data_IF_409579153439
#
_entry.id   IF_409579153439
#
_cell.length_a   1.000
_cell.length_b   1.000
_cell.length_c   1.000
_cell.angle_alpha   90.00
_cell.angle_beta   90.00
_cell.angle_gamma   90.00
#
_symmetry.space_group_name_H-M   'P 1'
#
loop_
_entity.id
_entity.type
_entity.pdbx_description
1 polymer ?
#
# COMPACT_ATOMS: atom_id res chain seq x y z
N UNK A 1 7.30 8.51 35.39
CA UNK A 1 5.94 9.81 35.38
C UNK A 1 4.71 9.08 35.81
N UNK A 2 3.86 9.95 36.36
CA UNK A 2 2.89 9.37 37.20
C UNK A 2 1.91 9.09 35.72
N UNK A 3 1.45 9.98 34.71
CA UNK A 3 1.33 9.36 33.27
C UNK A 3 1.64 8.15 32.40
N UNK A 4 2.61 6.92 33.25
CA UNK A 4 2.80 6.01 33.10
C UNK A 4 1.71 4.81 33.92
N UNK A 5 1.16 5.34 34.48
CA UNK A 5 0.06 5.01 35.32
C UNK A 5 -1.35 4.59 35.28
N UNK A 6 -1.45 5.64 34.28
CA UNK A 6 -2.93 5.91 33.73
C UNK A 6 -3.41 5.12 32.01
N UNK A 7 -2.36 3.95 31.96
CA UNK A 7 -2.53 3.30 30.69
C UNK A 7 -3.39 2.37 31.17
N UNK A 8 -4.40 1.58 30.62
CA UNK A 8 -4.97 0.12 31.06
C UNK A 8 -4.15 -0.67 30.50
N UNK A 9 -4.28 -2.30 31.30
CA UNK A 9 -3.04 -3.29 31.27
C UNK A 9 -3.34 -3.44 29.47
N UNK A 10 -4.05 -3.21 28.49
CA UNK A 10 -3.94 -3.70 27.50
C UNK A 10 -3.47 -2.86 26.77
N UNK A 11 -3.44 -1.46 27.09
CA UNK A 11 -2.83 -0.71 26.43
C UNK A 11 -1.26 -0.81 26.78
N UNK A 12 -0.61 -0.92 27.88
CA UNK A 12 0.02 -1.06 28.43
C UNK A 12 1.02 -2.61 27.66
N UNK A 13 0.15 -3.41 27.60
CA UNK A 13 1.03 -4.63 27.30
C UNK A 13 1.24 -4.40 25.77
N UNK A 14 0.40 -3.87 25.00
CA UNK A 14 0.21 -3.54 23.54
C UNK A 14 2.01 -2.60 23.31
N UNK A 15 2.15 -1.76 23.88
CA UNK A 15 3.25 -1.02 24.02
C UNK A 15 4.67 -1.65 24.47
N UNK A 16 4.57 -2.68 25.57
CA UNK A 16 5.16 -3.69 25.63
C UNK A 16 5.58 -4.54 24.51
N UNK A 17 4.94 -4.62 24.11
CA UNK A 17 5.02 -5.98 22.71
C UNK A 17 5.55 -5.20 21.75
N UNK A 18 5.45 -4.23 21.48
CA UNK A 18 5.78 -3.78 20.10
C UNK A 18 6.41 -2.71 20.13
N UNK A 19 6.09 -1.62 20.57
CA UNK A 19 6.17 0.09 20.79
C UNK A 19 7.48 0.14 21.19
N UNK A 20 7.37 -0.13 22.66
CA UNK A 20 8.85 0.22 23.53
C UNK A 20 10.25 -0.21 23.04
N UNK A 21 11.42 0.54 23.25
CA UNK A 21 12.76 0.19 21.98
C UNK A 21 13.33 -0.81 23.61
N UNK A 22 13.79 -2.02 22.83
CA UNK A 22 14.39 -2.96 23.72
C UNK A 22 15.92 -3.04 23.53
N UNK A 23 16.92 -3.05 24.06
CA UNK A 23 18.12 -3.64 24.10
C UNK A 23 17.71 -5.22 24.66
N UNK A 24 19.06 -6.12 23.45
CA UNK A 24 18.95 -7.46 23.99
C UNK A 24 17.65 -8.29 24.87
N UNK A 25 16.65 -7.67 23.93
CA UNK A 25 15.45 -8.03 24.32
C UNK A 25 14.75 -8.00 25.68
N UNK A 26 15.58 -6.75 26.61
CA UNK A 26 14.66 -6.20 27.48
C UNK A 26 14.58 -4.79 27.65
N UNK A 27 13.28 -4.66 27.74
CA UNK A 27 12.16 -3.07 27.36
C UNK A 27 13.03 -1.69 27.70
N UNK A 28 13.92 -0.75 27.39
CA UNK A 28 14.19 -0.01 28.31
C UNK A 28 13.40 1.60 27.93
N UNK A 29 12.41 1.69 27.51
CA UNK A 29 11.24 2.80 27.91
C UNK A 29 10.37 2.55 27.88
N UNK A 30 9.95 3.79 29.42
CA UNK A 30 8.28 3.75 29.63
C UNK A 30 7.48 4.18 28.56
N UNK A 31 6.15 4.30 28.47
CA UNK A 31 5.25 5.11 27.26
C UNK A 31 5.76 6.36 27.24
N UNK A 32 5.65 7.28 28.19
CA UNK A 32 6.01 8.47 28.41
C UNK A 32 7.28 8.58 27.86
N UNK A 33 8.74 7.58 28.02
CA UNK A 33 9.95 7.88 27.51
C UNK A 33 10.13 7.70 25.49
N UNK A 34 9.13 6.81 25.19
CA UNK A 34 8.83 6.42 24.05
C UNK A 34 7.66 7.97 23.42
N UNK A 35 6.90 9.05 24.04
CA UNK A 35 6.52 9.64 23.36
C UNK A 35 7.45 10.99 23.47
N UNK A 36 7.80 10.96 24.21
CA UNK A 36 9.65 12.18 24.04
C UNK A 36 10.53 11.62 23.45
N UNK A 37 10.87 10.71 22.75
CA UNK A 37 11.78 10.26 21.29
C UNK A 37 11.25 10.92 20.16
N UNK A 38 9.80 10.02 20.42
CA UNK A 38 8.80 10.38 19.06
C UNK A 38 9.12 12.35 18.85
N UNK A 39 8.62 12.64 19.58
CA UNK A 39 8.59 14.37 19.54
C UNK A 39 10.02 15.43 19.45
N UNK A 40 10.94 14.63 20.00
CA UNK A 40 12.09 14.88 19.95
C UNK A 40 12.62 14.28 18.42
N UNK A 41 12.06 13.25 17.73
CA UNK A 41 12.51 12.47 16.29
C UNK A 41 12.05 13.48 15.06
N UNK A 42 10.89 13.95 15.62
CA UNK A 42 10.38 14.74 14.53
C UNK A 42 10.77 16.02 14.45
N UNK A 43 11.02 17.25 15.63
CA UNK A 43 11.04 18.02 15.62
C UNK A 43 12.58 18.54 15.89
N UNK A 44 13.38 17.79 16.27
CA UNK A 44 14.53 17.81 16.37
C UNK A 44 15.08 18.71 17.89
N UNK A 45 15.75 19.87 17.46
CA UNK A 45 16.03 21.00 17.73
C UNK A 45 15.01 22.06 18.57
N UNK A 46 14.30 22.06 17.80
CA UNK A 46 12.93 22.70 18.51
C UNK A 46 12.37 22.81 19.84
N UNK A 47 12.77 22.46 20.59
CA UNK A 47 12.54 22.70 21.62
C UNK A 47 10.66 22.56 22.37
N UNK A 48 10.55 23.87 21.72
CA UNK A 48 9.17 24.79 22.08
C UNK A 48 8.33 23.48 21.72
N UNK A 49 8.14 23.00 20.28
CA UNK A 49 7.58 21.71 19.59
C UNK A 49 7.40 20.60 20.46
N UNK A 50 8.64 20.39 20.71
CA UNK A 50 8.86 19.25 21.27
C UNK A 50 8.26 18.93 22.33
N UNK A 51 7.65 20.19 23.11
CA UNK A 51 7.25 19.78 24.44
C UNK A 51 5.90 20.07 24.29
N UNK A 52 5.01 20.83 23.27
CA UNK A 52 4.09 20.77 22.78
C UNK A 52 3.54 19.16 22.41
N UNK A 53 4.27 18.79 21.41
CA UNK A 53 3.93 17.16 20.98
C UNK A 53 3.98 16.26 22.16
N UNK A 54 4.73 16.37 22.72
CA UNK A 54 5.15 15.38 23.55
C UNK A 54 4.13 15.13 24.88
N UNK A 55 3.19 16.79 25.30
CA UNK A 55 2.02 16.93 26.33
C UNK A 55 1.36 16.30 25.40
N UNK A 56 0.62 16.88 24.43
CA UNK A 56 -0.45 16.49 23.42
C UNK A 56 -0.52 14.86 23.63
N UNK A 57 0.60 14.21 22.86
CA UNK A 57 0.92 12.55 23.52
C UNK A 57 0.78 12.39 24.35
N UNK A 58 0.91 12.90 25.45
CA UNK A 58 1.03 12.56 26.91
C UNK A 58 -0.23 12.28 27.12
N UNK A 59 -1.03 13.47 26.89
CA UNK A 59 -2.52 13.73 27.37
C UNK A 59 -3.46 12.44 26.78
N UNK A 60 -2.77 11.97 25.60
CA UNK A 60 -3.90 11.44 24.67
C UNK A 60 -4.42 12.00 23.88
N UNK A 61 -4.82 13.20 23.71
CA UNK A 61 -5.05 13.85 22.83
C UNK A 61 -5.40 13.82 20.79
N UNK A 62 -4.26 13.20 20.94
CA UNK A 62 -3.89 12.44 19.81
C UNK A 62 -2.45 11.36 19.68
N UNK A 63 -2.37 10.02 18.71
CA UNK A 63 -1.36 9.56 18.77
C UNK A 63 -0.94 9.29 17.42
N UNK A 64 0.39 9.17 17.12
CA UNK A 64 0.89 9.16 15.64
C UNK A 64 0.35 7.34 15.33
N UNK A 65 0.75 7.23 13.71
CA UNK A 65 0.92 6.03 13.02
C UNK A 65 2.04 5.20 13.47
N UNK A 66 1.67 3.61 13.69
CA UNK A 66 2.64 2.89 14.10
C UNK A 66 4.38 3.03 13.40
N UNK A 67 4.40 3.55 12.47
CA UNK A 67 5.96 3.38 11.59
C UNK A 67 6.50 5.01 12.49
N UNK A 68 5.88 5.90 12.80
CA UNK A 68 6.24 6.99 13.73
C UNK A 68 6.53 6.53 14.64
N UNK A 69 5.65 6.24 15.33
CA UNK A 69 5.89 5.52 17.11
C UNK A 69 7.23 4.51 17.22
N UNK A 70 7.75 3.65 15.98
CA UNK A 70 8.54 2.60 16.23
C UNK A 70 9.72 3.50 15.99
N UNK A 71 9.75 4.29 14.29
CA UNK A 71 11.36 4.72 14.10
C UNK A 71 11.42 6.64 13.93
N UNK A 72 10.60 7.30 15.04
CA UNK A 72 10.71 8.92 15.06
C UNK A 72 11.71 8.33 16.16
N UNK A 73 13.29 8.92 16.46
CA UNK A 73 14.59 9.64 17.05
C UNK A 73 15.36 7.96 17.42
N UNK A 74 15.08 7.30 16.13
CA UNK A 74 16.24 6.12 15.94
C UNK A 74 17.00 6.45 15.13
N UNK A 75 17.96 5.54 14.25
CA UNK A 75 19.10 5.96 13.86
C UNK A 75 18.72 5.81 12.25
N UNK A 76 16.99 5.23 11.71
CA UNK A 76 16.59 4.87 10.57
C UNK A 76 14.92 5.59 10.72
N UNK A 77 14.81 6.71 10.98
CA UNK A 77 13.43 7.68 11.15
C UNK A 77 12.45 7.30 9.92
N UNK A 78 12.12 6.43 9.63
CA UNK A 78 10.95 6.10 8.42
C UNK A 78 9.54 5.90 9.18
N UNK A 79 9.11 7.53 8.97
CA UNK A 79 8.15 7.50 9.58
C UNK A 79 6.60 7.45 8.88
N UNK A 80 6.77 7.40 7.60
CA UNK A 80 5.38 7.34 6.68
C UNK A 80 4.88 5.75 6.57
N UNK A 81 3.69 5.83 7.08
CA UNK A 81 2.85 4.58 7.16
C UNK A 81 2.27 4.01 6.27
N UNK A 82 1.93 4.86 4.73
CA UNK A 82 1.48 4.75 3.91
C UNK A 82 2.38 5.00 2.36
N UNK A 83 1.86 4.34 1.14
CA UNK A 83 3.04 5.23 -0.30
C UNK A 83 1.74 4.66 -1.18
N UNK A 84 1.88 5.56 -1.76
CA UNK A 84 1.12 4.95 -3.72
C UNK A 84 2.24 5.11 -4.17
N UNK A 85 2.15 3.83 -5.13
CA UNK A 85 3.43 3.64 -6.14
C UNK A 85 2.54 3.35 -7.66
N UNK A 86 3.01 3.38 -8.66
CA UNK A 86 2.78 3.28 -9.90
C UNK A 86 3.51 2.13 -10.43
N UNK A 87 3.09 0.94 -11.20
CA UNK A 87 3.84 -0.24 -11.50
C UNK A 87 4.73 1.10 -13.15
N UNK A 88 6.02 0.74 -12.82
CA UNK A 88 6.91 1.83 -13.89
C UNK A 88 6.66 1.89 -15.17
N UNK A 89 6.70 0.61 -15.19
CA UNK A 89 6.41 0.00 -16.86
C UNK A 89 5.73 -1.32 -17.16
N UNK A 90 5.34 -1.36 -18.19
CA UNK A 90 4.62 -2.45 -18.79
C UNK A 90 5.70 -3.38 -19.92
N UNK A 91 7.04 -3.55 -18.62
CA UNK A 91 7.85 -4.37 -18.85
C UNK A 91 8.66 -5.33 -17.44
N UNK A 92 9.55 -6.36 -17.81
CA UNK A 92 9.80 -7.42 -16.78
C UNK A 92 10.45 -5.99 -16.02
N UNK A 93 11.37 -5.40 -16.82
CA UNK A 93 11.99 -4.74 -15.88
C UNK A 93 11.42 -3.59 -15.21
N UNK A 94 10.35 -2.82 -15.39
CA UNK A 94 9.35 -2.39 -14.13
C UNK A 94 8.94 -3.09 -13.97
N UNK A 95 7.78 -4.33 -13.73
CA UNK A 95 7.29 -5.05 -13.39
C UNK A 95 8.45 -5.25 -12.08
N UNK A 96 9.49 -6.01 -12.37
CA UNK A 96 10.29 -6.33 -11.20
C UNK A 96 10.90 -5.14 -10.12
N UNK A 97 11.27 -4.55 -11.02
CA UNK A 97 11.73 -2.54 -10.12
C UNK A 97 10.50 -2.62 -8.90
N UNK A 98 9.17 -2.41 -9.33
CA UNK A 98 8.27 -2.26 -8.72
C UNK A 98 8.12 -3.13 -7.93
N UNK A 99 8.44 -4.29 -8.14
CA UNK A 99 8.07 -5.54 -6.50
C UNK A 99 8.90 -5.36 -5.76
N UNK A 100 10.88 -4.88 -6.14
CA UNK A 100 11.48 -4.55 -5.14
C UNK A 100 11.21 -3.40 -4.34
N UNK A 101 10.45 -2.34 -5.05
CA UNK A 101 10.25 -1.02 -4.13
C UNK A 101 9.07 -1.63 -3.47
N UNK A 102 8.09 -2.10 -3.69
CA UNK A 102 7.13 -2.87 -2.66
C UNK A 102 7.71 -3.46 -1.42
N UNK A 103 8.85 -4.43 -1.62
CA UNK A 103 9.40 -5.01 -0.85
C UNK A 103 10.52 -4.02 0.32
N UNK A 104 11.07 -3.27 0.06
CA UNK A 104 11.69 -2.17 0.33
C UNK A 104 10.60 -1.32 1.59
N UNK A 105 9.57 -1.24 0.78
CA UNK A 105 8.63 -0.54 1.90
C UNK A 105 8.11 -1.17 2.97
N UNK A 106 7.36 -2.71 2.28
CA UNK A 106 6.88 -3.58 3.14
C UNK A 106 8.01 -4.19 4.32
N UNK A 107 9.23 -3.48 4.25
CA UNK A 107 10.62 -3.85 5.26
C UNK A 107 10.05 -3.01 6.13
N UNK A 108 9.55 -2.16 5.81
CA UNK A 108 9.77 -0.87 6.45
C UNK A 108 8.72 -0.52 7.60
N UNK A 109 7.71 -1.50 7.85
CA UNK A 109 6.23 -1.08 8.38
C UNK A 109 5.40 -0.14 6.95
N UNK A 110 5.54 -0.13 5.72
CA UNK A 110 4.90 0.84 5.14
C UNK A 110 3.37 0.17 4.59
N UNK A 111 2.75 0.25 4.77
CA UNK A 111 1.66 0.27 3.39
C UNK A 111 1.59 0.31 2.36
N UNK A 112 1.10 -0.49 1.23
CA UNK A 112 1.46 0.35 -0.20
C UNK A 112 -0.17 0.21 -0.66
N UNK A 113 -0.08 1.36 -1.53
CA UNK A 113 -1.39 1.31 -2.36
C UNK A 113 -0.45 0.92 -4.17
N UNK A 114 -0.81 -0.09 -4.85
CA UNK A 114 -0.04 -0.36 -6.05
C UNK A 114 -1.09 -0.13 -7.32
N UNK A 115 -1.05 1.23 -8.17
CA UNK A 115 -1.89 1.18 -9.52
C UNK A 115 -1.14 0.23 -10.43
N UNK A 116 -2.18 -0.89 -11.11
CA UNK A 116 -1.61 -1.65 -12.65
C UNK A 116 -1.95 -1.58 -14.06
N UNK A 117 -2.80 -0.27 -14.09
CA UNK A 117 -3.42 0.06 -15.06
C UNK A 117 -3.31 -0.33 -16.11
N UNK A 118 -1.46 0.30 -16.66
CA UNK A 118 -0.49 0.44 -17.93
C UNK A 118 -0.31 -0.74 -17.80
N UNK A 119 -0.37 -1.83 -17.48
CA UNK A 119 0.12 -3.48 -17.16
C UNK A 119 -1.01 -4.03 -18.44
N UNK A 120 -0.60 -4.60 -19.72
CA UNK A 120 -1.21 -5.85 -20.50
C UNK A 120 -1.92 -6.64 -19.78
N UNK A 121 -3.15 -6.59 -20.61
CA UNK A 121 -4.35 -7.82 -20.72
C UNK A 121 -3.67 -8.77 -20.83
N UNK A 122 -4.21 -10.12 -20.64
CA UNK A 122 -4.15 -11.17 -21.00
C UNK A 122 -4.67 -11.35 -22.72
N UNK A 123 -3.78 -12.47 -23.19
CA UNK A 123 -3.90 -12.47 -24.51
C UNK A 123 -3.52 -11.52 -25.70
N UNK A 124 -2.92 -10.10 -25.10
CA UNK A 124 -2.68 -9.35 -25.60
C UNK A 124 -0.68 -9.91 -26.61
N UNK A 125 -0.44 -9.04 -27.50
CA UNK A 125 0.85 -9.39 -28.13
C UNK A 125 1.89 -9.13 -27.60
N UNK A 126 3.03 -9.50 -27.49
CA UNK A 126 4.51 -9.37 -27.01
C UNK A 126 5.22 -9.25 -27.97
N UNK A 127 5.23 -8.09 -29.08
CA UNK A 127 6.25 -8.02 -29.68
C UNK A 127 7.59 -8.57 -29.93
N UNK A 128 7.88 -8.77 -28.34
CA UNK A 128 9.92 -9.22 -28.47
C UNK A 128 9.78 -10.71 -28.24
N UNK A 129 9.07 -11.01 -28.41
CA UNK A 129 8.54 -12.96 -28.32
C UNK A 129 7.79 -13.25 -28.99
N UNK A 130 7.14 -12.93 -29.81
CA UNK A 130 5.93 -13.22 -30.78
C UNK A 130 5.08 -14.23 -29.98
N UNK A 131 5.13 -13.78 -28.71
CA UNK A 131 4.16 -14.55 -27.98
C UNK A 131 2.69 -13.71 -27.37
N UNK A 132 2.21 -14.33 -26.17
CA UNK A 132 1.10 -13.80 -25.67
C UNK A 132 1.14 -13.07 -24.31
N UNK A 133 0.95 -12.48 -23.87
CA UNK A 133 0.71 -11.94 -22.55
C UNK A 133 -0.05 -13.03 -22.00
N UNK A 134 -0.28 -13.49 -20.41
CA UNK A 134 -0.98 -14.01 -19.49
C UNK A 134 -1.77 -12.74 -18.50
N UNK A 135 -1.51 -12.01 -18.81
CA UNK A 135 -2.18 -10.63 -18.18
C UNK A 135 -1.65 -10.01 -16.59
N UNK A 136 -2.53 -9.64 -15.89
CA UNK A 136 -2.36 -9.30 -14.80
C UNK A 136 -2.29 -10.16 -13.39
N UNK A 137 -3.07 -11.25 -13.62
CA UNK A 137 -3.26 -12.10 -12.71
C UNK A 137 -2.08 -13.19 -11.95
N UNK A 138 -1.26 -13.93 -12.88
CA UNK A 138 0.20 -14.01 -12.99
C UNK A 138 1.19 -13.13 -12.42
N UNK A 139 0.96 -12.39 -12.59
CA UNK A 139 1.54 -10.45 -12.44
C UNK A 139 1.94 -10.67 -10.80
N UNK A 140 0.37 -10.57 -10.36
CA UNK A 140 -0.11 -10.59 -9.04
C UNK A 140 0.33 -11.44 -8.12
N UNK A 141 -0.11 -12.57 -8.58
CA UNK A 141 0.62 -14.09 -7.60
C UNK A 141 2.57 -13.63 -7.30
N UNK A 142 3.43 -12.70 -8.05
CA UNK A 142 4.09 -12.28 -7.22
C UNK A 142 4.72 -11.34 -6.56
N UNK A 143 3.41 -10.02 -6.42
CA UNK A 143 3.39 -9.22 -5.30
C UNK A 143 2.83 -10.09 -3.78
N UNK A 144 1.73 -11.12 -4.28
CA UNK A 144 1.26 -11.50 -3.08
C UNK A 144 2.04 -12.85 -2.71
N UNK A 145 3.10 -13.53 -3.34
CA UNK A 145 4.16 -13.91 -2.69
C UNK A 145 5.08 -12.98 -2.08
N UNK A 146 5.55 -11.89 -2.31
CA UNK A 146 6.72 -10.86 -2.23
C UNK A 146 5.64 -10.46 -0.89
N UNK A 147 4.46 -9.78 -0.68
CA UNK A 147 3.56 -9.57 0.42
C UNK A 147 3.76 -10.39 1.82
N UNK A 148 3.70 -11.66 1.59
CA UNK A 148 3.77 -12.83 2.56
C UNK A 148 5.23 -13.53 2.85
N UNK A 149 6.11 -12.78 2.01
CA UNK A 149 7.91 -13.04 2.81
C UNK A 149 8.35 -11.72 3.27
N UNK A 150 7.94 -10.62 2.82
CA UNK A 150 8.32 -9.30 3.18
C UNK A 150 7.53 -9.04 4.47
N UNK A 151 7.45 -9.94 5.75
CA UNK A 151 7.12 -9.21 6.87
C UNK A 151 8.39 -8.27 7.46
N UNK A 152 7.29 -7.56 8.45
CA UNK A 152 8.24 -6.46 9.14
C UNK A 152 8.75 -7.08 10.49
N UNK A 153 9.76 -7.85 10.37
CA UNK A 153 10.53 -8.87 11.22
C UNK A 153 9.69 -9.44 12.14
N UNK A 154 8.79 -9.87 12.28
CA UNK A 154 7.27 -10.42 12.87
C UNK A 154 6.36 -9.40 13.67
N UNK A 155 6.84 -7.95 12.96
CA UNK A 155 5.89 -7.44 14.01
C UNK A 155 4.70 -7.12 12.85
N UNK A 156 4.39 -7.20 11.85
CA UNK A 156 3.62 -6.63 10.95
C UNK A 156 3.53 -7.51 9.85
N UNK A 157 2.65 -8.13 9.04
CA UNK A 157 2.37 -8.27 8.02
C UNK A 157 1.92 -7.39 6.52
N UNK A 158 2.90 -7.58 5.84
CA UNK A 158 2.72 -7.09 4.76
C UNK A 158 1.62 -6.57 4.14
N UNK A 159 1.16 -5.35 3.84
CA UNK A 159 -0.24 -5.11 3.07
C UNK A 159 0.08 -4.07 1.85
N UNK A 160 -0.34 -5.06 0.53
CA UNK A 160 -0.99 -4.03 -0.70
C UNK A 160 -2.17 -4.39 -1.06
N UNK A 161 -2.45 -2.48 -0.89
CA UNK A 161 -3.84 -2.84 -1.92
C UNK A 161 -3.67 -2.32 -3.41
N UNK A 162 -3.79 -3.58 -4.63
CA UNK A 162 -4.03 -2.76 -5.64
C UNK A 162 -4.93 -2.55 -6.64
N UNK A 163 -4.78 -1.48 -6.96
CA UNK A 163 -6.01 -0.81 -7.92
C UNK A 163 -5.58 -1.04 -9.32
N UNK A 164 -7.13 -0.99 -9.57
CA UNK A 164 -7.19 -1.46 -11.50
C UNK A 164 -8.31 -0.38 -11.44
N UNK A 165 -8.16 0.39 -12.71
CA UNK A 165 -9.62 0.94 -13.83
C UNK A 165 -10.45 -0.55 -13.81
N UNK A 166 -11.42 0.15 -14.09
CA UNK A 166 -12.98 -1.01 -14.06
C UNK A 166 -12.82 -0.89 -15.55
N UNK A 167 -12.24 -0.20 -16.78
CA UNK A 167 -11.80 -0.68 -17.99
C UNK A 167 -10.89 -1.42 -19.06
N UNK A 168 -10.05 -1.67 -18.15
CA UNK A 168 -9.17 -2.62 -18.04
C UNK A 168 -9.49 -4.22 -18.45
N UNK A 169 -9.16 -4.80 -19.25
CA UNK A 169 -9.92 -5.80 -20.27
C UNK A 169 -9.54 -7.27 -18.92
N UNK A 170 -8.81 -6.98 -17.82
CA UNK A 170 -8.51 -8.14 -17.20
C UNK A 170 -9.49 -8.04 -15.86
N UNK A 171 -10.75 -6.89 -15.73
CA UNK A 171 -11.23 -7.07 -14.75
C UNK A 171 -11.68 -7.50 -13.70
N UNK A 172 -12.43 -8.36 -14.54
CA UNK A 172 -13.11 -9.93 -14.36
C UNK A 172 -12.59 -10.64 -13.64
N UNK A 173 -11.50 -10.98 -14.11
CA UNK A 173 -10.31 -11.86 -13.14
C UNK A 173 -9.94 -11.18 -12.00
N UNK A 174 -9.30 -9.86 -11.97
CA UNK A 174 -9.15 -8.94 -10.82
C UNK A 174 -10.20 -9.18 -9.84
N UNK A 175 -11.25 -8.63 -10.20
CA UNK A 175 -12.66 -8.92 -9.18
C UNK A 175 -12.45 -10.25 -8.72
N UNK A 176 -12.10 -11.43 -9.14
CA UNK A 176 -11.79 -12.87 -8.40
C UNK A 176 -11.13 -13.13 -7.53
N UNK A 177 -9.76 -12.48 -7.57
CA UNK A 177 -8.58 -12.98 -7.34
C UNK A 177 -8.34 -13.37 -5.51
N UNK A 178 -9.80 -13.00 -5.00
CA UNK A 178 -9.68 -13.12 -3.63
C UNK A 178 -10.90 -14.21 -3.05
N UNK A 179 -11.61 -15.01 -4.31
CA UNK A 179 -12.61 -15.75 -4.42
C UNK A 179 -12.12 -17.16 -3.18
N UNK A 180 -12.56 -17.35 -2.10
CA UNK A 180 -12.51 -18.92 -1.71
C UNK A 180 -12.70 -20.18 -2.31
N UNK A 181 -12.95 -20.26 -3.48
CA UNK A 181 -13.18 -21.12 -4.51
C UNK A 181 -12.77 -20.48 -5.79
N UNK A 182 -12.46 -22.06 -6.42
CA UNK A 182 -12.21 -21.85 -8.08
C UNK A 182 -10.35 -22.29 -8.56
N UNK A 183 -9.56 -21.94 -9.38
CA UNK A 183 -8.60 -22.49 -9.59
C UNK A 183 -7.64 -21.15 -8.31
N UNK A 184 -6.01 -22.15 -7.69
CA UNK A 184 -5.70 -21.27 -7.07
C UNK A 184 -4.89 -20.40 -7.72
N UNK A 185 -4.06 -21.14 -8.63
CA UNK A 185 -3.37 -20.33 -10.05
C UNK A 185 -3.97 -18.67 -9.99
N UNK A 186 -5.46 -18.61 -10.07
CA UNK A 186 -6.04 -17.37 -10.06
C UNK A 186 -6.45 -16.80 -8.89
N UNK A 187 -5.81 -16.83 -7.71
CA UNK A 187 -6.20 -16.42 -6.62
C UNK A 187 -4.82 -15.94 -5.73
N UNK A 188 -4.91 -14.67 -5.53
CA UNK A 188 -3.74 -13.71 -4.99
C UNK A 188 -4.28 -13.22 -3.58
N UNK A 189 -4.73 -13.97 -2.29
CA UNK A 189 -5.43 -13.21 -1.28
C UNK A 189 -5.03 -12.92 -0.23
N UNK A 190 -3.80 -12.52 -0.49
CA UNK A 190 -2.71 -11.76 0.59
C UNK A 190 -2.76 -10.13 0.17
N UNK A 191 -2.93 -9.93 -0.95
CA UNK A 191 -3.63 -8.94 -1.73
C UNK A 191 -5.00 -8.39 -1.32
N UNK A 192 -5.06 -6.92 -1.14
CA UNK A 192 -6.65 -5.83 -1.47
C UNK A 192 -6.60 -5.83 -2.50
N UNK A 193 -7.73 -6.18 -3.17
CA UNK A 193 -8.51 -5.47 -4.49
C UNK A 193 -9.02 -4.01 -4.62
N UNK A 194 -8.53 -3.04 -4.67
CA UNK A 194 -9.36 -1.71 -5.08
C UNK A 194 -9.26 -1.34 -6.42
N UNK A 195 -11.16 -0.96 -6.87
CA UNK A 195 -10.71 0.10 -7.90
C UNK A 195 -10.67 1.75 -7.82
N UNK A 196 -9.79 1.99 -9.36
CA UNK A 196 -9.77 3.20 -9.56
C UNK A 196 -11.14 3.75 -10.74
N UNK A 197 -12.30 4.42 -9.97
CA UNK A 197 -13.29 4.41 -10.52
C UNK A 197 -13.68 5.69 -11.39
N UNK A 198 -13.46 6.00 -12.67
CA UNK A 198 -13.80 7.43 -13.27
C UNK A 198 -15.28 7.51 -13.48
N UNK A 199 -15.41 8.84 -13.08
CA UNK A 199 -16.82 9.39 -13.43
C UNK A 199 -17.62 8.85 -14.70
N UNK A 200 -16.97 8.86 -15.61
CA UNK A 200 -17.84 8.27 -16.21
C UNK A 200 -18.39 6.29 -16.58
N UNK A 201 -17.42 6.15 -15.91
CA UNK A 201 -18.17 4.40 -15.11
C UNK A 201 -19.72 4.69 -14.46
N UNK A 202 -19.46 5.30 -13.49
CA UNK A 202 -20.61 5.91 -13.09
C UNK A 202 -21.96 6.22 -13.41
N UNK A 203 -21.62 7.86 -14.51
CA UNK A 203 -22.42 7.85 -15.53
C UNK A 203 -23.26 6.67 -16.05
N UNK A 204 -22.61 6.13 -16.69
CA UNK A 204 -22.38 4.43 -16.94
C UNK A 204 -23.41 3.57 -15.98
N UNK A 205 -23.23 3.39 -15.30
CA UNK A 205 -24.48 2.61 -14.08
C UNK A 205 -25.51 3.57 -13.76
N UNK A 206 -25.54 4.71 -13.56
CA UNK A 206 -26.48 5.48 -13.04
C UNK A 206 -27.84 5.48 -14.82
N UNK A 207 -27.15 5.54 -15.63
CA UNK A 207 -28.05 4.90 -17.04
C UNK A 207 -28.09 3.76 -17.52
N UNK A 208 -27.48 2.61 -16.74
CA UNK A 208 -27.48 1.12 -17.43
C UNK A 208 -27.07 1.17 -18.65
N UNK A 209 -25.91 2.12 -18.77
CA UNK A 209 -25.35 1.75 -20.33
C UNK A 209 -24.13 0.80 -20.69
N UNK A 210 -23.85 0.91 -21.68
CA UNK A 210 -22.78 -0.36 -22.03
C UNK A 210 -21.18 0.11 -21.11
N UNK A 211 -20.56 -0.83 -21.40
CA UNK A 211 -18.85 -0.55 -20.77
C UNK A 211 -18.07 -1.44 -21.70
N UNK A 212 -17.82 -0.42 -22.26
CA UNK A 212 -16.12 -1.61 -23.05
C UNK A 212 -14.96 -1.26 -22.16
N UNK A 213 -14.53 -2.51 -22.64
CA UNK A 213 -12.77 -3.19 -21.67
C UNK A 213 -12.19 -2.88 -22.94
N UNK A 214 -10.51 -2.43 -22.34
CA UNK A 214 -9.86 -2.29 -23.36
C UNK A 214 -8.49 -3.17 -22.66
N UNK A 215 -7.70 -3.20 -23.67
CA UNK A 215 -5.96 -3.33 -23.09
C UNK A 215 -5.20 -2.17 -23.39
N UNK A 216 -4.58 -1.99 -22.22
CA UNK A 216 -3.68 -0.62 -22.39
C UNK A 216 -2.49 -0.19 -23.30
N UNK A 217 -2.19 -1.49 -24.00
CA UNK A 217 -1.34 -1.46 -24.74
C UNK A 217 -2.05 -0.87 -26.41
N UNK A 218 -3.43 -1.10 -26.28
CA UNK A 218 -3.95 -0.80 -27.46
C UNK A 218 -5.09 0.59 -27.15
N UNK A 219 -5.23 0.85 -26.26
CA UNK A 219 -5.82 2.08 -25.42
C UNK A 219 -4.53 2.79 -24.52
N UNK A 220 -3.91 3.29 -25.47
CA UNK A 220 -2.81 3.86 -24.31
C UNK A 220 -3.19 5.06 -23.91
N UNK A 221 -2.49 5.42 -22.94
CA UNK A 221 -2.59 6.95 -21.99
C UNK A 221 -4.09 6.91 -21.90
N UNK A 222 -4.68 6.49 -21.64
CA UNK A 222 -6.09 5.79 -20.98
C UNK A 222 -6.12 6.15 -19.56
N UNK A 223 -5.04 5.20 -18.80
CA UNK A 223 -4.40 6.05 -17.61
C UNK A 223 -4.30 7.00 -17.33
N UNK A 224 -3.59 7.77 -18.11
CA UNK A 224 -2.81 9.22 -17.69
C UNK A 224 -3.75 10.28 -17.53
N UNK A 225 -4.78 10.03 -17.79
CA UNK A 225 -6.22 11.24 -18.20
C UNK A 225 -7.54 10.76 -17.35
N UNK A 226 -8.21 11.96 -16.72
CA UNK A 226 -9.43 12.21 -15.95
C UNK A 226 -10.23 13.29 -16.50
N UNK A 227 -11.46 12.97 -15.80
CA UNK A 227 -13.02 13.79 -16.17
C UNK A 227 -12.97 13.86 -17.50
N UNK A 228 -13.01 14.95 -18.17
CA UNK A 228 -13.14 15.09 -19.22
C UNK A 228 -12.23 14.88 -20.80
N UNK A 229 -11.47 14.82 -20.23
CA UNK A 229 -10.15 14.11 -21.22
C UNK A 229 -10.16 12.64 -21.61
N UNK A 230 -10.54 12.22 -20.45
CA UNK A 230 -10.93 10.66 -19.82
C UNK A 230 -11.93 10.16 -20.79
N UNK A 231 -13.22 10.29 -20.25
CA UNK A 231 -14.33 10.71 -21.65
C UNK A 231 -14.32 10.53 -22.79
N UNK A 232 -13.35 11.76 -23.44
CA UNK A 232 -13.20 11.99 -24.54
C UNK A 232 -12.33 10.52 -25.29
N UNK A 233 -11.07 10.63 -24.59
CA UNK A 233 -10.29 9.01 -25.22
C UNK A 233 -11.02 8.35 -24.71
N UNK A 234 -12.11 7.96 -23.75
CA UNK A 234 -12.31 6.44 -23.60
C UNK A 234 -13.58 6.35 -25.24
N UNK A 235 -14.21 7.26 -25.25
CA UNK A 235 -15.18 7.14 -26.13
C UNK A 235 -14.94 7.14 -27.80
N UNK A 236 -13.33 7.61 -28.08
CA UNK A 236 -12.60 7.42 -29.51
C UNK A 236 -12.10 6.10 -28.55
N UNK A 237 -11.97 5.12 -28.41
CA UNK A 237 -11.52 3.79 -28.35
C UNK A 237 -12.95 2.71 -28.86
#
# INVERSE_FOLDING_TARGET
TERDFEFGYFGLKTLEKGYLQKIDGEIIETPQYLYMRVAIGIHGHDIDHVLETYDALSKGLFIHATPTLFNAGTPRPQMSSCFLIANKEDSIDGIYDTVKECARISKWAGGIGLHVHDVRANKSHIRGTNGTSDGIIPMLRVYNTTARYVNQAGRRKGSIAVYLEPWHADILDFLEIRLNQGDEEARCRDLFSAMWIPDLFMKRVESDGNWSLFCPDTARGLSDVYGKEFEDLYEKY
#
